data_IF_832031703364
#
_entry.id   IF_832031703364
#
_cell.length_a   1.000
_cell.length_b   1.000
_cell.length_c   1.000
_cell.angle_alpha   90.00
_cell.angle_beta   90.00
_cell.angle_gamma   90.00
#
_symmetry.space_group_name_H-M   'P 1'
#
loop_
_entity.id
_entity.type
_entity.pdbx_description
1 polymer ?
2 non-polymer ?
3 non-polymer ?
4 water ?
#
# COMPACT_ATOMS: atom_id res chain seq x y z
N UNK A 5 40.43 10.27 -3.58
CA UNK A 5 39.95 10.97 -4.77
C UNK A 5 39.17 12.24 -4.36
N UNK A 6 39.46 13.36 -5.07
CA UNK A 6 38.85 14.69 -4.87
C UNK A 6 37.34 14.67 -5.17
N UNK A 7 36.95 14.15 -6.37
CA UNK A 7 35.54 14.05 -6.80
C UNK A 7 34.71 13.12 -5.90
N UNK A 8 35.34 12.07 -5.32
CA UNK A 8 34.72 11.10 -4.41
C UNK A 8 34.18 11.78 -3.14
N UNK A 9 35.05 12.55 -2.46
CA UNK A 9 34.75 13.23 -1.20
C UNK A 9 33.71 14.34 -1.34
N UNK A 10 33.75 15.09 -2.47
CA UNK A 10 32.82 16.18 -2.77
C UNK A 10 31.37 15.69 -2.88
N UNK A 11 31.18 14.49 -3.50
CA UNK A 11 29.87 13.85 -3.63
C UNK A 11 29.42 13.43 -2.23
N UNK A 12 30.34 12.85 -1.43
CA UNK A 12 30.06 12.45 -0.05
C UNK A 12 29.56 13.63 0.78
N UNK A 13 30.23 14.79 0.62
CA UNK A 13 29.87 16.05 1.26
C UNK A 13 28.44 16.43 0.96
N UNK A 14 28.07 16.49 -0.34
CA UNK A 14 26.73 16.81 -0.82
C UNK A 14 25.67 15.86 -0.22
N UNK A 15 25.94 14.54 -0.22
CA UNK A 15 25.03 13.51 0.32
C UNK A 15 24.83 13.69 1.84
N UNK A 16 25.86 14.18 2.50
CA UNK A 16 25.81 14.50 3.92
C UNK A 16 24.87 15.65 4.21
N UNK A 17 25.16 16.86 3.66
CA UNK A 17 24.35 18.07 3.87
C UNK A 17 22.95 18.07 3.20
N UNK A 18 22.60 17.07 2.37
CA UNK A 18 21.31 17.09 1.68
C UNK A 18 20.12 16.77 2.64
N UNK A 19 19.11 17.62 2.52
CA UNK A 19 17.84 17.59 3.25
C UNK A 19 16.74 18.31 2.47
N UNK A 20 15.52 18.33 3.05
CA UNK A 20 14.32 18.96 2.47
C UNK A 20 14.55 20.45 2.11
N UNK A 21 15.07 21.20 3.07
CA UNK A 21 15.35 22.63 2.94
C UNK A 21 16.37 23.04 1.90
N UNK A 22 17.52 22.31 1.82
CA UNK A 22 18.62 22.68 0.92
C UNK A 22 18.83 21.82 -0.34
N UNK A 23 17.86 20.95 -0.68
CA UNK A 23 17.93 20.12 -1.89
C UNK A 23 18.25 20.96 -3.16
N UNK A 24 17.63 22.16 -3.42
CA UNK A 24 18.00 22.94 -4.62
C UNK A 24 19.46 23.43 -4.65
N UNK A 25 20.03 23.73 -3.46
CA UNK A 25 21.43 24.16 -3.31
C UNK A 25 22.35 22.97 -3.55
N UNK A 26 21.90 21.76 -3.18
CA UNK A 26 22.63 20.51 -3.33
C UNK A 26 22.66 20.04 -4.79
N UNK A 27 21.53 20.24 -5.50
CA UNK A 27 21.38 19.96 -6.92
C UNK A 27 22.33 20.86 -7.71
N UNK A 28 22.43 22.17 -7.34
CA UNK A 28 23.31 23.07 -8.06
C UNK A 28 24.79 22.82 -7.69
N UNK A 29 25.08 22.35 -6.44
CA UNK A 29 26.45 21.99 -6.02
C UNK A 29 26.97 20.78 -6.83
N UNK A 30 26.06 19.82 -7.14
CA UNK A 30 26.37 18.61 -7.90
C UNK A 30 26.61 18.95 -9.37
N UNK A 31 25.75 19.81 -9.98
CA UNK A 31 25.93 20.24 -11.39
C UNK A 31 27.23 21.04 -11.56
N UNK A 32 27.65 21.74 -10.49
CA UNK A 32 28.90 22.53 -10.47
C UNK A 32 30.16 21.64 -10.43
N UNK A 33 30.00 20.31 -10.24
CA UNK A 33 31.14 19.39 -10.25
C UNK A 33 31.53 19.09 -11.71
N UNK A 34 32.83 18.89 -12.03
CA UNK A 34 33.21 18.61 -13.43
C UNK A 34 33.04 17.14 -13.83
N UNK A 35 31.78 16.69 -13.94
CA UNK A 35 31.43 15.30 -14.28
C UNK A 35 31.72 15.00 -15.74
N UNK A 36 31.40 15.93 -16.67
CA UNK A 36 31.68 15.77 -18.12
C UNK A 36 33.18 15.66 -18.42
N UNK A 37 34.02 16.29 -17.59
CA UNK A 37 35.47 16.30 -17.74
C UNK A 37 36.15 15.19 -16.87
N UNK A 38 35.34 14.29 -16.28
CA UNK A 38 35.81 13.17 -15.44
C UNK A 38 36.01 11.85 -16.20
N UNK A 39 36.86 10.96 -15.66
CA UNK A 39 37.15 9.65 -16.27
C UNK A 39 36.00 8.68 -16.00
N UNK A 40 35.97 7.53 -16.73
CA UNK A 40 34.96 6.48 -16.55
C UNK A 40 34.98 5.99 -15.10
N UNK A 41 36.21 5.76 -14.54
CA UNK A 41 36.42 5.30 -13.17
C UNK A 41 35.86 6.29 -12.14
N UNK A 42 36.11 7.60 -12.35
CA UNK A 42 35.62 8.69 -11.49
C UNK A 42 34.09 8.79 -11.48
N UNK A 43 33.44 8.63 -12.66
CA UNK A 43 31.98 8.69 -12.81
C UNK A 43 31.34 7.43 -12.20
N UNK A 44 31.91 6.23 -12.48
CA UNK A 44 31.45 4.95 -11.94
C UNK A 44 31.48 4.96 -10.40
N UNK A 45 32.49 5.64 -9.83
CA UNK A 45 32.68 5.80 -8.39
C UNK A 45 31.58 6.66 -7.79
N UNK A 46 31.18 7.76 -8.46
CA UNK A 46 30.10 8.66 -8.02
C UNK A 46 28.80 7.88 -7.88
N UNK A 47 28.49 7.02 -8.89
CA UNK A 47 27.26 6.23 -8.91
C UNK A 47 27.34 5.15 -7.82
N UNK A 48 28.52 4.49 -7.65
CA UNK A 48 28.78 3.46 -6.63
C UNK A 48 28.59 4.05 -5.21
N UNK A 49 29.11 5.26 -4.97
CA UNK A 49 29.02 5.98 -3.70
C UNK A 49 27.56 6.25 -3.30
N UNK A 50 26.78 6.83 -4.21
CA UNK A 50 25.36 7.14 -3.96
C UNK A 50 24.57 5.84 -3.71
N UNK A 51 24.81 4.79 -4.54
CA UNK A 51 24.13 3.50 -4.41
C UNK A 51 24.45 2.75 -3.09
N UNK A 52 25.69 2.90 -2.55
CA UNK A 52 26.07 2.29 -1.27
C UNK A 52 25.44 3.02 -0.07
N UNK A 53 25.48 4.37 -0.11
CA UNK A 53 24.87 5.23 0.91
C UNK A 53 23.34 5.01 0.93
N UNK A 54 22.75 4.70 -0.22
CA UNK A 54 21.31 4.46 -0.36
C UNK A 54 20.82 3.11 0.18
N UNK A 55 21.71 2.12 0.37
CA UNK A 55 21.29 0.81 0.90
C UNK A 55 21.70 0.63 2.36
N UNK A 56 22.12 1.74 3.01
CA UNK A 56 22.44 1.77 4.42
C UNK A 56 21.09 1.91 5.15
N UNK A 57 20.76 1.02 6.14
CA UNK A 57 19.43 1.09 6.79
C UNK A 57 19.14 2.40 7.57
N UNK A 58 20.18 3.07 8.10
CA UNK A 58 20.10 4.35 8.84
C UNK A 58 19.59 5.57 8.01
N UNK A 59 19.76 5.50 6.68
CA UNK A 59 19.46 6.58 5.77
C UNK A 59 18.07 6.60 5.15
N UNK A 60 17.18 5.63 5.44
CA UNK A 60 15.87 5.44 4.80
C UNK A 60 15.09 6.74 4.47
N UNK A 61 15.22 7.75 5.36
CA UNK A 61 14.61 9.09 5.32
C UNK A 61 15.25 10.01 4.23
N UNK A 62 16.61 10.02 4.14
CA UNK A 62 17.38 10.81 3.18
C UNK A 62 17.52 10.15 1.79
N UNK A 63 17.19 8.85 1.68
CA UNK A 63 17.31 8.09 0.44
C UNK A 63 16.50 8.76 -0.71
N UNK A 64 15.26 9.31 -0.52
CA UNK A 64 14.59 9.99 -1.65
C UNK A 64 15.39 11.19 -2.16
N UNK A 65 16.18 11.83 -1.27
CA UNK A 65 17.00 12.99 -1.64
C UNK A 65 18.21 12.58 -2.47
N UNK A 66 18.83 11.41 -2.16
CA UNK A 66 19.98 10.85 -2.88
C UNK A 66 19.54 10.53 -4.28
N UNK A 67 18.37 9.88 -4.38
CA UNK A 67 17.71 9.47 -5.61
C UNK A 67 17.31 10.72 -6.44
N UNK A 68 16.88 11.82 -5.77
CA UNK A 68 16.54 13.09 -6.42
C UNK A 68 17.78 13.83 -6.99
N UNK A 69 18.97 13.54 -6.43
CA UNK A 69 20.26 14.11 -6.86
C UNK A 69 20.70 13.41 -8.14
N UNK A 70 20.41 12.10 -8.26
CA UNK A 70 20.73 11.26 -9.41
C UNK A 70 19.83 11.68 -10.59
N UNK A 71 18.54 12.00 -10.33
CA UNK A 71 17.59 12.49 -11.35
C UNK A 71 18.12 13.83 -11.89
N UNK A 72 18.58 14.71 -10.97
CA UNK A 72 19.13 16.03 -11.24
C UNK A 72 20.35 15.94 -12.17
N UNK A 73 21.24 14.98 -11.85
CA UNK A 73 22.48 14.68 -12.54
C UNK A 73 22.23 14.23 -13.98
N UNK A 74 21.21 13.36 -14.22
CA UNK A 74 20.89 12.91 -15.58
C UNK A 74 20.00 13.94 -16.33
N UNK A 75 19.37 14.88 -15.60
CA UNK A 75 18.59 15.96 -16.21
C UNK A 75 19.56 17.07 -16.73
N UNK A 76 20.76 17.17 -16.11
CA UNK A 76 21.81 18.12 -16.47
C UNK A 76 22.63 17.58 -17.65
N UNK A 77 23.06 16.31 -17.56
CA UNK A 77 23.87 15.68 -18.58
C UNK A 77 22.97 14.69 -19.31
N UNK A 78 22.49 15.13 -20.48
CA UNK A 78 21.58 14.39 -21.35
C UNK A 78 22.14 13.15 -22.01
N UNK A 79 21.24 12.28 -22.54
CA UNK A 79 21.62 11.03 -23.23
C UNK A 79 22.29 11.24 -24.60
N UNK A 80 22.31 12.48 -25.10
CA UNK A 80 22.95 12.85 -26.36
C UNK A 80 24.36 13.38 -26.18
N UNK A 81 24.92 13.20 -24.97
CA UNK A 81 26.25 13.59 -24.52
C UNK A 81 27.00 12.30 -24.15
N UNK A 82 28.32 12.17 -24.46
CA UNK A 82 29.05 10.93 -24.07
C UNK A 82 28.97 10.57 -22.58
N UNK A 83 29.10 11.58 -21.68
CA UNK A 83 29.06 11.38 -20.24
C UNK A 83 27.63 11.07 -19.75
N UNK A 84 26.63 11.57 -20.49
CA UNK A 84 25.23 11.34 -20.19
C UNK A 84 24.83 9.90 -20.40
N UNK A 85 25.34 9.31 -21.51
CA UNK A 85 25.13 7.92 -21.90
C UNK A 85 25.86 7.02 -20.93
N UNK A 86 27.11 7.40 -20.55
CA UNK A 86 27.91 6.64 -19.59
C UNK A 86 27.27 6.56 -18.21
N UNK A 87 26.78 7.71 -17.66
CA UNK A 87 26.12 7.76 -16.34
C UNK A 87 24.94 6.78 -16.30
N UNK A 88 24.13 6.80 -17.37
CA UNK A 88 22.95 5.96 -17.55
C UNK A 88 23.27 4.45 -17.57
N UNK A 89 24.37 4.08 -18.23
CA UNK A 89 24.82 2.69 -18.27
C UNK A 89 25.47 2.28 -16.96
N UNK A 90 26.01 3.25 -16.18
CA UNK A 90 26.59 2.98 -14.87
C UNK A 90 25.47 2.73 -13.85
N UNK A 91 24.31 3.46 -13.96
CA UNK A 91 23.10 3.25 -13.14
C UNK A 91 22.52 1.85 -13.43
N UNK A 92 22.45 1.44 -14.71
CA UNK A 92 21.99 0.10 -15.13
C UNK A 92 22.84 -1.00 -14.47
N UNK A 93 24.17 -0.90 -14.63
CA UNK A 93 25.15 -1.83 -14.06
C UNK A 93 25.10 -1.86 -12.53
N UNK A 94 25.05 -0.69 -11.88
CA UNK A 94 25.01 -0.63 -10.42
C UNK A 94 23.67 -1.13 -9.84
N UNK A 95 22.55 -1.05 -10.61
CA UNK A 95 21.22 -1.60 -10.23
C UNK A 95 21.33 -3.11 -10.28
N UNK A 96 21.96 -3.61 -11.34
CA UNK A 96 22.16 -5.03 -11.56
C UNK A 96 22.96 -5.61 -10.39
N UNK A 97 24.06 -4.93 -9.97
CA UNK A 97 24.91 -5.39 -8.89
C UNK A 97 24.20 -5.38 -7.55
N UNK A 98 23.56 -4.26 -7.20
CA UNK A 98 22.78 -4.08 -5.98
C UNK A 98 21.67 -5.13 -5.79
N UNK A 99 20.86 -5.40 -6.84
CA UNK A 99 19.72 -6.31 -6.67
C UNK A 99 20.10 -7.75 -6.94
N UNK A 100 21.25 -7.99 -7.62
CA UNK A 100 21.81 -9.33 -7.80
C UNK A 100 22.37 -9.80 -6.44
N UNK A 101 23.02 -8.87 -5.70
CA UNK A 101 23.56 -9.09 -4.36
C UNK A 101 22.42 -9.40 -3.43
N UNK A 102 21.35 -8.55 -3.43
CA UNK A 102 20.16 -8.75 -2.62
C UNK A 102 19.53 -10.12 -2.87
N UNK A 103 19.44 -10.59 -4.15
CA UNK A 103 18.92 -11.90 -4.51
C UNK A 103 19.77 -13.04 -3.92
N UNK A 104 21.09 -13.02 -4.19
CA UNK A 104 22.06 -14.01 -3.72
C UNK A 104 22.20 -14.05 -2.18
N UNK A 105 22.03 -12.90 -1.49
CA UNK A 105 22.09 -12.80 -0.04
C UNK A 105 20.91 -13.57 0.58
N UNK A 106 19.71 -13.47 -0.05
CA UNK A 106 18.47 -14.16 0.29
C UNK A 106 18.68 -15.68 0.12
N UNK A 107 19.22 -16.09 -1.05
CA UNK A 107 19.53 -17.48 -1.42
C UNK A 107 20.53 -18.12 -0.46
N UNK A 108 21.58 -17.35 -0.08
CA UNK A 108 22.62 -17.75 0.86
C UNK A 108 22.00 -18.01 2.23
N UNK A 109 21.20 -17.05 2.77
CA UNK A 109 20.52 -17.18 4.07
C UNK A 109 19.74 -18.47 4.17
N UNK A 110 18.88 -18.75 3.18
CA UNK A 110 18.06 -19.95 3.17
C UNK A 110 18.88 -21.26 3.15
N UNK A 111 20.05 -21.27 2.47
CA UNK A 111 20.96 -22.42 2.44
C UNK A 111 21.67 -22.57 3.80
N UNK A 112 22.10 -21.44 4.39
CA UNK A 112 22.80 -21.32 5.68
C UNK A 112 21.93 -21.78 6.87
N UNK A 113 20.60 -21.48 6.87
CA UNK A 113 19.69 -21.82 7.96
C UNK A 113 18.79 -23.05 7.67
N UNK A 114 19.11 -23.83 6.61
CA UNK A 114 18.31 -25.00 6.20
C UNK A 114 18.32 -26.17 7.21
N UNK A 115 19.47 -26.37 7.89
CA UNK A 115 19.67 -27.44 8.87
C UNK A 115 19.76 -26.92 10.31
N UNK A 116 19.54 -25.62 10.49
CA UNK A 116 19.60 -24.90 11.76
C UNK A 116 18.29 -25.09 12.56
N UNK A 117 18.34 -25.03 13.93
CA UNK A 117 17.09 -25.16 14.71
C UNK A 117 16.06 -24.07 14.39
N UNK A 118 14.77 -24.42 14.49
CA UNK A 118 13.61 -23.58 14.17
C UNK A 118 13.65 -22.16 14.78
N UNK A 119 13.94 -22.05 16.09
CA UNK A 119 14.00 -20.76 16.80
C UNK A 119 15.21 -19.91 16.37
N UNK A 120 16.26 -20.59 15.87
CA UNK A 120 17.49 -19.97 15.40
C UNK A 120 17.35 -19.47 13.98
N UNK A 121 16.65 -20.24 13.14
CA UNK A 121 16.39 -19.94 11.74
C UNK A 121 15.50 -18.69 11.67
N UNK A 122 14.52 -18.61 12.59
CA UNK A 122 13.60 -17.48 12.69
C UNK A 122 14.29 -16.18 13.09
N UNK A 123 15.17 -16.24 14.09
CA UNK A 123 15.93 -15.06 14.53
C UNK A 123 16.90 -14.57 13.44
N UNK A 124 17.52 -15.51 12.70
CA UNK A 124 18.43 -15.19 11.58
C UNK A 124 17.65 -14.53 10.42
N UNK A 125 16.41 -14.97 10.19
CA UNK A 125 15.47 -14.41 9.20
C UNK A 125 15.10 -12.94 9.54
N UNK A 126 14.89 -12.63 10.84
CA UNK A 126 14.58 -11.29 11.34
C UNK A 126 15.78 -10.36 11.19
N UNK A 127 17.00 -10.87 11.52
CA UNK A 127 18.26 -10.12 11.39
C UNK A 127 18.48 -9.73 9.93
N UNK A 128 18.21 -10.68 9.02
CA UNK A 128 18.37 -10.47 7.59
C UNK A 128 17.38 -9.47 7.04
N UNK A 129 16.10 -9.58 7.42
CA UNK A 129 15.00 -8.70 7.00
C UNK A 129 15.34 -7.21 7.20
N UNK A 130 16.00 -6.89 8.32
CA UNK A 130 16.42 -5.54 8.68
C UNK A 130 17.43 -4.94 7.73
N UNK A 131 18.23 -5.83 7.10
CA UNK A 131 19.22 -5.48 6.09
C UNK A 131 18.59 -5.48 4.71
N UNK A 132 17.73 -6.48 4.42
CA UNK A 132 17.04 -6.59 3.15
C UNK A 132 16.04 -5.47 2.87
N UNK A 133 15.36 -4.91 3.92
CA UNK A 133 14.41 -3.80 3.74
C UNK A 133 15.03 -2.56 3.10
N UNK A 134 16.32 -2.26 3.42
CA UNK A 134 17.12 -1.15 2.85
C UNK A 134 17.22 -1.26 1.33
N UNK A 135 17.32 -2.50 0.79
CA UNK A 135 17.40 -2.77 -0.65
C UNK A 135 16.08 -2.53 -1.35
N UNK A 136 15.02 -3.14 -0.78
CA UNK A 136 13.63 -3.05 -1.24
C UNK A 136 13.15 -1.60 -1.20
N UNK A 137 13.48 -0.85 -0.13
CA UNK A 137 13.14 0.58 -0.07
C UNK A 137 13.80 1.32 -1.26
N UNK A 138 15.12 1.14 -1.41
CA UNK A 138 15.88 1.71 -2.51
C UNK A 138 15.26 1.38 -3.88
N UNK A 139 14.88 0.09 -4.14
CA UNK A 139 14.23 -0.33 -5.39
C UNK A 139 12.97 0.51 -5.69
N UNK A 140 12.16 0.76 -4.66
CA UNK A 140 10.94 1.57 -4.72
C UNK A 140 11.20 3.01 -5.07
N UNK A 141 12.16 3.63 -4.39
CA UNK A 141 12.57 5.01 -4.68
C UNK A 141 13.20 5.20 -6.07
N UNK A 142 13.97 4.20 -6.55
CA UNK A 142 14.58 4.28 -7.88
C UNK A 142 13.45 4.21 -8.91
N UNK A 143 12.47 3.33 -8.67
CA UNK A 143 11.31 3.13 -9.55
C UNK A 143 10.38 4.34 -9.65
N UNK A 144 10.03 4.95 -8.52
CA UNK A 144 9.15 6.14 -8.47
C UNK A 144 9.81 7.39 -9.10
N UNK A 145 11.16 7.38 -9.22
CA UNK A 145 11.96 8.46 -9.81
C UNK A 145 12.47 8.11 -11.22
N UNK A 146 11.96 7.01 -11.79
CA UNK A 146 12.27 6.51 -13.13
C UNK A 146 13.71 6.14 -13.40
N UNK A 147 14.46 5.78 -12.35
CA UNK A 147 15.88 5.43 -12.41
C UNK A 147 16.20 3.93 -12.57
N UNK A 148 15.20 3.05 -12.50
CA UNK A 148 15.37 1.61 -12.63
C UNK A 148 14.34 1.11 -13.64
N UNK A 149 14.76 0.13 -14.46
CA UNK A 149 13.93 -0.47 -15.50
C UNK A 149 12.80 -1.28 -14.87
N UNK A 150 11.62 -1.25 -15.49
CA UNK A 150 10.43 -2.02 -15.08
C UNK A 150 10.81 -3.52 -14.94
N UNK A 151 11.70 -4.01 -15.83
CA UNK A 151 12.24 -5.38 -15.87
C UNK A 151 13.02 -5.79 -14.62
N UNK A 152 13.72 -4.83 -13.99
CA UNK A 152 14.49 -5.07 -12.75
C UNK A 152 13.52 -5.31 -11.59
N UNK A 153 12.49 -4.46 -11.51
CA UNK A 153 11.41 -4.52 -10.52
C UNK A 153 10.71 -5.88 -10.61
N UNK A 154 10.35 -6.30 -11.84
CA UNK A 154 9.71 -7.58 -12.13
C UNK A 154 10.56 -8.77 -11.68
N UNK A 155 11.89 -8.77 -12.00
CA UNK A 155 12.85 -9.82 -11.62
C UNK A 155 13.02 -9.94 -10.11
N UNK A 156 13.02 -8.80 -9.38
CA UNK A 156 13.14 -8.81 -7.93
C UNK A 156 11.89 -9.44 -7.31
N UNK A 157 10.68 -8.99 -7.76
CA UNK A 157 9.38 -9.49 -7.30
C UNK A 157 9.17 -10.98 -7.60
N UNK A 158 9.78 -11.48 -8.69
CA UNK A 158 9.77 -12.89 -9.04
C UNK A 158 10.39 -13.73 -7.91
N UNK A 159 11.65 -13.43 -7.47
CA UNK A 159 12.27 -14.18 -6.38
C UNK A 159 11.72 -13.81 -5.01
N UNK A 160 11.28 -12.55 -4.85
CA UNK A 160 10.71 -12.09 -3.59
C UNK A 160 9.40 -12.81 -3.26
N UNK A 161 8.54 -13.06 -4.30
CA UNK A 161 7.26 -13.74 -4.14
C UNK A 161 7.29 -15.24 -4.42
N UNK A 162 7.96 -15.65 -5.51
CA UNK A 162 8.04 -17.07 -5.91
C UNK A 162 9.25 -17.81 -5.38
N UNK A 163 10.16 -17.11 -4.69
CA UNK A 163 11.37 -17.70 -4.15
C UNK A 163 12.54 -17.61 -5.09
N UNK A 164 13.76 -17.72 -4.55
CA UNK A 164 15.00 -17.67 -5.32
C UNK A 164 15.09 -18.84 -6.32
N UNK A 165 14.54 -20.02 -5.94
CA UNK A 165 14.46 -21.19 -6.81
C UNK A 165 13.14 -21.19 -7.64
N UNK A 166 12.26 -20.15 -7.43
CA UNK A 166 10.97 -19.88 -8.11
C UNK A 166 9.95 -21.05 -7.97
N UNK A 167 10.09 -21.88 -6.93
CA UNK A 167 9.22 -23.03 -6.72
C UNK A 167 8.13 -22.83 -5.64
N UNK A 168 8.05 -21.62 -5.01
CA UNK A 168 7.08 -21.31 -3.94
C UNK A 168 5.64 -21.16 -4.42
N UNK A 169 4.69 -21.64 -3.60
CA UNK A 169 3.26 -21.53 -3.84
C UNK A 169 2.80 -20.12 -3.44
N UNK A 170 3.37 -19.60 -2.33
CA UNK A 170 3.08 -18.30 -1.74
C UNK A 170 4.34 -17.74 -1.06
N UNK A 171 4.57 -16.39 -1.07
CA UNK A 171 5.79 -15.86 -0.43
C UNK A 171 5.94 -16.10 1.07
N UNK A 172 7.20 -16.08 1.52
CA UNK A 172 7.58 -16.24 2.92
C UNK A 172 7.13 -14.99 3.66
N UNK A 173 7.04 -15.06 5.00
CA UNK A 173 6.55 -13.99 5.85
C UNK A 173 7.30 -12.65 5.71
N UNK A 174 8.65 -12.64 5.85
CA UNK A 174 9.41 -11.38 5.74
C UNK A 174 9.38 -10.81 4.32
N UNK A 175 9.25 -11.71 3.32
CA UNK A 175 9.13 -11.34 1.91
C UNK A 175 7.84 -10.62 1.62
N UNK A 176 6.71 -11.07 2.23
CA UNK A 176 5.41 -10.42 2.10
C UNK A 176 5.47 -9.00 2.65
N UNK A 177 6.20 -8.77 3.79
CA UNK A 177 6.36 -7.45 4.42
C UNK A 177 7.14 -6.50 3.50
N UNK A 178 8.26 -6.97 2.90
CA UNK A 178 9.05 -6.17 1.93
C UNK A 178 8.16 -5.72 0.75
N UNK A 179 7.28 -6.62 0.27
CA UNK A 179 6.32 -6.35 -0.79
C UNK A 179 5.26 -5.34 -0.41
N UNK A 180 4.72 -5.36 0.85
CA UNK A 180 3.68 -4.39 1.24
C UNK A 180 4.26 -3.00 1.28
N UNK A 181 5.49 -2.92 1.71
CA UNK A 181 6.15 -1.64 1.84
C UNK A 181 6.50 -1.08 0.47
N UNK A 182 6.89 -1.96 -0.47
CA UNK A 182 7.14 -1.66 -1.88
C UNK A 182 5.80 -1.19 -2.51
N UNK A 183 4.72 -1.99 -2.29
CA UNK A 183 3.36 -1.69 -2.70
C UNK A 183 2.91 -0.30 -2.24
N UNK A 184 3.20 0.08 -1.00
CA UNK A 184 2.81 1.39 -0.50
C UNK A 184 3.53 2.54 -1.22
N UNK A 185 4.81 2.35 -1.52
CA UNK A 185 5.67 3.26 -2.25
C UNK A 185 5.30 3.40 -3.74
N UNK A 186 5.13 2.26 -4.45
CA UNK A 186 4.93 2.23 -5.90
C UNK A 186 3.48 2.12 -6.36
N UNK A 187 2.59 1.64 -5.50
CA UNK A 187 1.20 1.40 -5.87
C UNK A 187 0.24 2.55 -5.74
N UNK A 188 0.70 3.68 -5.17
CA UNK A 188 -0.15 4.83 -4.92
C UNK A 188 0.62 6.12 -5.02
N UNK A 189 -0.03 7.19 -5.56
CA UNK A 189 0.52 8.55 -5.77
C UNK A 189 -0.42 9.51 -6.53
N UNK A 190 -0.43 10.80 -6.13
CA UNK A 190 -1.18 11.89 -6.80
C UNK A 190 -0.21 12.82 -7.58
N UNK A 191 1.13 12.66 -7.34
CA UNK A 191 2.19 13.44 -7.99
C UNK A 191 2.20 13.27 -9.51
N UNK A 192 2.74 14.29 -10.23
CA UNK A 192 2.85 14.28 -11.69
C UNK A 192 3.66 13.06 -12.19
N UNK A 193 4.60 12.55 -11.37
CA UNK A 193 5.40 11.36 -11.70
C UNK A 193 4.56 10.09 -11.45
N UNK A 194 3.69 10.14 -10.42
CA UNK A 194 2.78 9.07 -10.04
C UNK A 194 1.85 8.63 -11.16
N UNK A 195 1.44 9.63 -11.98
CA UNK A 195 0.61 9.52 -13.18
C UNK A 195 1.16 8.44 -14.12
N UNK A 196 2.50 8.23 -14.12
CA UNK A 196 3.14 7.21 -14.94
C UNK A 196 3.63 6.00 -14.16
N UNK A 197 4.12 6.16 -12.91
CA UNK A 197 4.69 5.00 -12.23
C UNK A 197 3.64 4.04 -11.61
N UNK A 198 2.47 4.52 -11.20
CA UNK A 198 1.39 3.70 -10.62
C UNK A 198 0.86 2.71 -11.72
N UNK A 199 0.60 3.13 -12.99
CA UNK A 199 0.21 2.14 -14.02
C UNK A 199 1.35 1.18 -14.39
N UNK A 200 2.62 1.61 -14.25
CA UNK A 200 3.81 0.81 -14.54
C UNK A 200 3.97 -0.33 -13.52
N UNK A 201 3.73 -0.05 -12.23
CA UNK A 201 3.82 -1.04 -11.15
C UNK A 201 2.68 -2.04 -11.25
N UNK A 202 1.49 -1.57 -11.66
CA UNK A 202 0.29 -2.39 -11.87
C UNK A 202 0.56 -3.41 -12.98
N UNK A 203 1.22 -2.97 -14.06
CA UNK A 203 1.63 -3.78 -15.21
C UNK A 203 2.58 -4.93 -14.81
N UNK A 204 3.53 -4.64 -13.88
CA UNK A 204 4.50 -5.59 -13.31
C UNK A 204 3.75 -6.70 -12.57
N UNK A 205 2.76 -6.32 -11.75
CA UNK A 205 1.94 -7.28 -11.02
C UNK A 205 1.09 -8.12 -11.92
N UNK A 206 0.66 -7.57 -13.08
CA UNK A 206 -0.13 -8.30 -14.08
C UNK A 206 0.73 -9.35 -14.77
N UNK A 207 2.04 -9.06 -14.97
CA UNK A 207 3.01 -10.00 -15.55
C UNK A 207 3.25 -11.19 -14.64
N UNK A 208 3.43 -10.96 -13.33
CA UNK A 208 3.61 -12.02 -12.34
C UNK A 208 2.39 -12.95 -12.32
N UNK A 209 1.21 -12.44 -12.70
CA UNK A 209 -0.03 -13.19 -12.77
C UNK A 209 -0.04 -14.20 -13.89
N UNK A 210 0.85 -14.02 -14.89
CA UNK A 210 0.96 -14.91 -16.02
C UNK A 210 2.27 -15.70 -15.87
N UNK A 211 2.53 -16.15 -14.61
CA UNK A 211 3.69 -16.95 -14.19
C UNK A 211 3.23 -18.14 -13.33
N UNK A 212 2.02 -18.61 -13.64
CA UNK A 212 1.28 -19.74 -13.08
C UNK A 212 1.11 -19.66 -11.55
N UNK A 213 0.47 -18.57 -11.04
CA UNK A 213 0.24 -18.48 -9.59
C UNK A 213 -0.81 -19.47 -9.12
N UNK A 214 -0.68 -19.89 -7.85
CA UNK A 214 -1.66 -20.77 -7.21
C UNK A 214 -2.82 -19.94 -6.61
N UNK A 215 -3.70 -20.56 -5.80
CA UNK A 215 -4.88 -19.91 -5.23
C UNK A 215 -4.55 -18.65 -4.41
N UNK A 216 -3.64 -18.75 -3.42
CA UNK A 216 -3.28 -17.62 -2.56
C UNK A 216 -2.53 -16.56 -3.35
N UNK A 217 -1.65 -17.01 -4.29
CA UNK A 217 -0.83 -16.14 -5.14
C UNK A 217 -1.67 -15.33 -6.13
N UNK A 218 -2.72 -15.94 -6.68
CA UNK A 218 -3.61 -15.26 -7.59
C UNK A 218 -4.48 -14.29 -6.84
N UNK A 219 -4.94 -14.67 -5.62
CA UNK A 219 -5.74 -13.77 -4.78
C UNK A 219 -4.90 -12.55 -4.37
N UNK A 220 -3.62 -12.77 -4.02
CA UNK A 220 -2.69 -11.71 -3.64
C UNK A 220 -2.51 -10.69 -4.75
N UNK A 221 -2.13 -11.14 -5.97
CA UNK A 221 -1.89 -10.27 -7.12
C UNK A 221 -3.15 -9.58 -7.64
N UNK A 222 -4.30 -10.29 -7.66
CA UNK A 222 -5.57 -9.72 -8.10
C UNK A 222 -6.13 -8.71 -7.13
N UNK A 223 -6.06 -8.98 -5.80
CA UNK A 223 -6.55 -8.05 -4.79
C UNK A 223 -5.70 -6.78 -4.74
N UNK A 224 -4.37 -6.93 -4.95
CA UNK A 224 -3.39 -5.83 -4.96
C UNK A 224 -3.67 -4.88 -6.15
N UNK A 225 -3.80 -5.45 -7.37
CA UNK A 225 -4.13 -4.68 -8.58
C UNK A 225 -5.49 -3.98 -8.40
N UNK A 226 -6.45 -4.67 -7.78
CA UNK A 226 -7.79 -4.14 -7.49
C UNK A 226 -7.73 -2.93 -6.53
N UNK A 227 -6.94 -3.02 -5.44
CA UNK A 227 -6.73 -1.93 -4.47
C UNK A 227 -6.00 -0.75 -5.14
N UNK A 228 -4.98 -1.02 -5.99
CA UNK A 228 -4.25 -0.01 -6.76
C UNK A 228 -5.27 0.77 -7.60
N UNK A 229 -6.19 0.07 -8.30
CA UNK A 229 -7.25 0.60 -9.15
C UNK A 229 -8.24 1.46 -8.37
N UNK A 230 -8.71 0.95 -7.22
CA UNK A 230 -9.62 1.64 -6.32
C UNK A 230 -9.01 2.97 -5.87
N UNK A 231 -7.76 2.92 -5.43
CA UNK A 231 -7.02 4.10 -5.00
C UNK A 231 -6.69 5.03 -6.17
N UNK A 232 -6.52 4.47 -7.37
CA UNK A 232 -6.27 5.23 -8.60
C UNK A 232 -7.52 6.05 -8.95
N UNK A 233 -8.74 5.42 -9.01
CA UNK A 233 -9.99 6.10 -9.38
C UNK A 233 -10.32 7.23 -8.40
N UNK A 234 -9.93 7.03 -7.17
CA UNK A 234 -10.08 7.92 -6.04
C UNK A 234 -9.15 9.13 -6.18
N UNK A 235 -7.86 8.93 -6.57
CA UNK A 235 -6.89 10.04 -6.78
C UNK A 235 -7.14 10.80 -8.07
N UNK A 236 -7.96 10.24 -8.98
CA UNK A 236 -8.24 10.85 -10.28
C UNK A 236 -9.70 11.33 -10.37
N UNK A 237 -10.27 11.67 -9.20
CA UNK A 237 -11.62 12.21 -9.01
C UNK A 237 -11.60 13.73 -9.21
N UNK A 238 -12.56 14.26 -9.99
CA UNK A 238 -12.67 15.69 -10.29
C UNK A 238 -13.98 16.32 -9.78
N UNK A 239 -14.05 17.68 -9.76
CA UNK A 239 -15.17 18.54 -9.33
C UNK A 239 -15.91 18.06 -8.08
N UNK B 4 -42.21 4.91 1.21
CA UNK B 4 -41.66 3.79 1.98
C UNK B 4 -40.82 2.88 1.06
N UNK B 5 -41.49 2.23 0.09
CA UNK B 5 -40.89 1.39 -0.96
C UNK B 5 -40.41 2.36 -2.06
N UNK B 6 -41.10 3.54 -2.19
CA UNK B 6 -40.76 4.61 -3.15
C UNK B 6 -39.34 5.16 -2.90
N UNK B 7 -39.04 5.58 -1.64
CA UNK B 7 -37.73 6.11 -1.24
C UNK B 7 -36.60 5.08 -1.39
N UNK B 8 -36.91 3.78 -1.20
CA UNK B 8 -35.99 2.65 -1.32
C UNK B 8 -35.42 2.52 -2.73
N UNK B 9 -36.32 2.47 -3.73
CA UNK B 9 -35.99 2.30 -5.15
C UNK B 9 -35.23 3.47 -5.74
N UNK B 10 -35.58 4.72 -5.32
CA UNK B 10 -34.94 5.95 -5.78
C UNK B 10 -33.45 6.00 -5.40
N UNK B 11 -33.11 5.53 -4.19
CA UNK B 11 -31.73 5.44 -3.70
C UNK B 11 -31.01 4.39 -4.56
N UNK B 12 -31.67 3.24 -4.80
CA UNK B 12 -31.12 2.17 -5.64
C UNK B 12 -30.76 2.68 -7.04
N UNK B 13 -31.67 3.48 -7.61
CA UNK B 13 -31.50 4.13 -8.90
C UNK B 13 -30.23 4.95 -8.95
N UNK B 14 -30.08 5.88 -7.97
CA UNK B 14 -28.91 6.77 -7.81
C UNK B 14 -27.61 5.96 -7.73
N UNK B 15 -27.59 4.89 -6.89
CA UNK B 15 -26.42 4.03 -6.70
C UNK B 15 -26.02 3.29 -7.99
N UNK B 16 -27.04 2.99 -8.80
CA UNK B 16 -26.86 2.33 -10.08
C UNK B 16 -26.14 3.25 -11.05
N UNK B 17 -26.78 4.38 -11.38
CA UNK B 17 -26.28 5.40 -12.31
C UNK B 17 -24.92 6.04 -11.94
N UNK B 18 -24.58 6.12 -10.63
CA UNK B 18 -23.42 6.87 -10.12
C UNK B 18 -22.08 6.38 -10.71
N UNK B 19 -21.31 7.38 -11.16
CA UNK B 19 -19.98 7.27 -11.76
C UNK B 19 -19.20 8.56 -11.62
N UNK B 20 -17.95 8.57 -12.11
CA UNK B 20 -17.02 9.71 -12.08
C UNK B 20 -17.62 10.98 -12.70
N UNK B 21 -18.15 10.83 -13.92
CA UNK B 21 -18.74 11.92 -14.68
C UNK B 21 -19.97 12.58 -14.11
N UNK B 22 -20.92 11.78 -13.55
CA UNK B 22 -22.21 12.29 -13.04
C UNK B 22 -22.38 12.35 -11.51
N UNK B 23 -21.30 12.15 -10.70
CA UNK B 23 -21.39 12.25 -9.22
C UNK B 23 -22.05 13.59 -8.75
N UNK B 24 -21.74 14.79 -9.34
CA UNK B 24 -22.45 16.01 -8.87
C UNK B 24 -23.97 15.99 -9.10
N UNK B 25 -24.43 15.35 -10.20
CA UNK B 25 -25.85 15.19 -10.55
C UNK B 25 -26.49 14.20 -9.58
N UNK B 26 -25.72 13.18 -9.16
CA UNK B 26 -26.16 12.13 -8.24
C UNK B 26 -26.28 12.65 -6.81
N UNK B 27 -25.33 13.52 -6.41
CA UNK B 27 -25.31 14.19 -5.11
C UNK B 27 -26.55 15.09 -5.02
N UNK B 28 -26.85 15.80 -6.13
CA UNK B 28 -28.00 16.70 -6.31
C UNK B 28 -29.31 15.90 -6.21
N UNK B 29 -29.37 14.75 -6.88
CA UNK B 29 -30.55 13.87 -6.92
C UNK B 29 -30.89 13.32 -5.53
N UNK B 30 -29.85 13.02 -4.72
CA UNK B 30 -29.98 12.49 -3.36
C UNK B 30 -30.48 13.58 -2.40
N UNK B 31 -29.92 14.81 -2.50
CA UNK B 31 -30.37 15.93 -1.65
C UNK B 31 -31.83 16.30 -1.96
N UNK B 32 -32.25 16.10 -3.23
CA UNK B 32 -33.63 16.37 -3.70
C UNK B 32 -34.64 15.35 -3.15
N UNK B 33 -34.18 14.27 -2.48
CA UNK B 33 -35.09 13.29 -1.86
C UNK B 33 -35.59 13.86 -0.51
N UNK B 34 -36.86 13.58 -0.10
CA UNK B 34 -37.36 14.15 1.18
C UNK B 34 -36.94 13.33 2.40
N UNK B 35 -35.63 13.37 2.73
CA UNK B 35 -35.04 12.62 3.85
C UNK B 35 -35.47 13.22 5.20
N UNK B 36 -35.48 14.56 5.34
CA UNK B 36 -35.91 15.25 6.57
C UNK B 36 -37.38 14.98 6.93
N UNK B 37 -38.22 14.75 5.90
CA UNK B 37 -39.65 14.47 6.04
C UNK B 37 -39.94 12.94 6.09
N UNK B 38 -38.89 12.10 6.16
CA UNK B 38 -38.99 10.64 6.22
C UNK B 38 -39.00 10.07 7.66
N UNK B 39 -39.56 8.84 7.82
CA UNK B 39 -39.63 8.15 9.12
C UNK B 39 -38.26 7.53 9.46
N UNK B 40 -38.06 7.12 10.73
CA UNK B 40 -36.84 6.46 11.19
C UNK B 40 -36.57 5.21 10.36
N UNK B 41 -37.63 4.40 10.10
CA UNK B 41 -37.57 3.17 9.31
C UNK B 41 -37.11 3.44 7.87
N UNK B 42 -37.66 4.50 7.23
CA UNK B 42 -37.32 4.93 5.88
C UNK B 42 -35.85 5.39 5.74
N UNK B 43 -35.35 6.14 6.75
CA UNK B 43 -33.97 6.63 6.79
C UNK B 43 -33.00 5.47 7.06
N UNK B 44 -33.34 4.58 8.03
CA UNK B 44 -32.53 3.39 8.38
C UNK B 44 -32.38 2.47 7.16
N UNK B 45 -33.43 2.39 6.32
CA UNK B 45 -33.47 1.61 5.09
C UNK B 45 -32.49 2.17 4.07
N UNK B 46 -32.43 3.52 3.91
CA UNK B 46 -31.50 4.20 2.99
C UNK B 46 -30.04 3.83 3.34
N UNK B 47 -29.69 3.85 4.64
CA UNK B 47 -28.35 3.53 5.13
C UNK B 47 -28.05 2.03 4.98
N UNK B 48 -29.06 1.17 5.21
CA UNK B 48 -28.97 -0.28 5.07
C UNK B 48 -28.72 -0.64 3.58
N UNK B 49 -29.45 0.01 2.65
CA UNK B 49 -29.34 -0.18 1.21
C UNK B 49 -27.94 0.14 0.69
N UNK B 50 -27.41 1.32 1.04
CA UNK B 50 -26.08 1.74 0.63
C UNK B 50 -25.01 0.78 1.18
N UNK B 51 -25.13 0.41 2.47
CA UNK B 51 -24.19 -0.49 3.15
C UNK B 51 -24.19 -1.92 2.56
N UNK B 52 -25.36 -2.43 2.09
CA UNK B 52 -25.46 -3.75 1.45
C UNK B 52 -24.87 -3.76 0.03
N UNK B 53 -25.17 -2.72 -0.76
CA UNK B 53 -24.66 -2.53 -2.11
C UNK B 53 -23.14 -2.33 -2.07
N UNK B 54 -22.63 -1.73 -0.98
CA UNK B 54 -21.20 -1.49 -0.78
C UNK B 54 -20.38 -2.74 -0.41
N UNK B 55 -21.03 -3.82 0.08
CA UNK B 55 -20.28 -5.04 0.45
C UNK B 55 -20.51 -6.15 -0.59
N UNK B 56 -21.05 -5.79 -1.76
CA UNK B 56 -21.21 -6.68 -2.92
C UNK B 56 -19.84 -6.70 -3.61
N UNK B 57 -19.24 -7.90 -3.82
CA UNK B 57 -17.88 -7.96 -4.39
C UNK B 57 -17.72 -7.42 -5.82
N UNK B 58 -18.78 -7.53 -6.65
CA UNK B 58 -18.81 -7.11 -8.06
C UNK B 58 -18.54 -5.62 -8.35
N UNK B 59 -18.94 -4.73 -7.47
CA UNK B 59 -18.85 -3.30 -7.75
C UNK B 59 -17.80 -2.57 -6.90
N UNK B 60 -16.71 -3.25 -6.49
CA UNK B 60 -15.61 -2.66 -5.71
C UNK B 60 -15.11 -1.27 -6.18
N UNK B 61 -15.08 -1.03 -7.51
CA UNK B 61 -14.62 0.21 -8.13
C UNK B 61 -15.67 1.35 -8.02
N UNK B 62 -16.94 1.00 -7.71
CA UNK B 62 -18.09 1.90 -7.54
C UNK B 62 -18.33 2.29 -6.08
N UNK B 63 -17.81 1.48 -5.14
CA UNK B 63 -17.93 1.71 -3.69
C UNK B 63 -17.36 3.11 -3.33
N UNK B 64 -16.21 3.59 -3.90
CA UNK B 64 -15.74 4.96 -3.60
C UNK B 64 -16.73 6.11 -3.89
N UNK B 65 -17.73 5.88 -4.77
CA UNK B 65 -18.78 6.83 -5.15
C UNK B 65 -19.98 6.72 -4.22
N UNK B 66 -20.28 5.50 -3.73
CA UNK B 66 -21.38 5.21 -2.81
C UNK B 66 -21.09 5.92 -1.50
N UNK B 67 -19.84 5.77 -1.05
CA UNK B 67 -19.27 6.37 0.15
C UNK B 67 -19.25 7.93 0.03
N UNK B 68 -18.98 8.46 -1.18
CA UNK B 68 -19.01 9.92 -1.46
C UNK B 68 -20.44 10.50 -1.43
N UNK B 69 -21.46 9.64 -1.68
CA UNK B 69 -22.87 10.01 -1.65
C UNK B 69 -23.34 10.12 -0.19
N UNK B 70 -22.80 9.27 0.69
CA UNK B 70 -23.08 9.24 2.13
C UNK B 70 -22.47 10.49 2.78
N UNK B 71 -21.25 10.91 2.35
CA UNK B 71 -20.58 12.12 2.84
C UNK B 71 -21.45 13.34 2.45
N UNK B 72 -21.97 13.34 1.20
CA UNK B 72 -22.82 14.36 0.61
C UNK B 72 -24.11 14.53 1.43
N UNK B 73 -24.72 13.39 1.78
CA UNK B 73 -25.94 13.26 2.56
C UNK B 73 -25.79 13.84 3.95
N UNK B 74 -24.65 13.59 4.64
CA UNK B 74 -24.44 14.14 6.00
C UNK B 74 -23.91 15.59 5.92
N UNK B 75 -23.40 16.03 4.77
CA UNK B 75 -22.96 17.42 4.57
C UNK B 75 -24.18 18.31 4.30
N UNK B 76 -25.28 17.72 3.78
CA UNK B 76 -26.54 18.39 3.50
C UNK B 76 -27.40 18.48 4.78
N UNK B 77 -27.52 17.36 5.50
CA UNK B 77 -28.32 17.24 6.73
C UNK B 77 -27.35 17.17 7.93
N UNK B 78 -27.08 18.35 8.51
CA UNK B 78 -26.13 18.56 9.60
C UNK B 78 -26.48 17.93 10.92
N UNK B 79 -25.50 17.84 11.84
CA UNK B 79 -25.67 17.23 13.17
C UNK B 79 -26.54 18.03 14.14
N UNK B 80 -26.90 19.26 13.76
CA UNK B 80 -27.75 20.15 14.55
C UNK B 80 -29.20 20.11 14.12
N UNK B 81 -29.56 19.11 13.31
CA UNK B 81 -30.88 18.81 12.75
C UNK B 81 -31.28 17.42 13.27
N UNK B 82 -32.58 17.20 13.63
CA UNK B 82 -32.98 15.86 14.11
C UNK B 82 -32.64 14.68 13.17
N UNK B 83 -32.83 14.87 11.84
CA UNK B 83 -32.56 13.85 10.82
C UNK B 83 -31.06 13.66 10.58
N UNK B 84 -30.27 14.71 10.80
CA UNK B 84 -28.81 14.63 10.67
C UNK B 84 -28.22 13.79 11.77
N UNK B 85 -28.71 13.98 13.01
CA UNK B 85 -28.27 13.23 14.18
C UNK B 85 -28.67 11.76 14.02
N UNK B 86 -29.91 11.51 13.53
CA UNK B 86 -30.39 10.16 13.25
C UNK B 86 -29.55 9.42 12.20
N UNK B 87 -29.27 10.05 11.04
CA UNK B 87 -28.48 9.45 9.96
C UNK B 87 -27.10 9.01 10.50
N UNK B 88 -26.44 9.89 11.27
CA UNK B 88 -25.14 9.65 11.87
C UNK B 88 -25.15 8.43 12.79
N UNK B 89 -26.16 8.32 13.66
CA UNK B 89 -26.31 7.19 14.57
C UNK B 89 -26.67 5.91 13.83
N UNK B 90 -27.36 6.05 12.69
CA UNK B 90 -27.75 4.95 11.84
C UNK B 90 -26.45 4.42 11.20
N UNK B 91 -25.56 5.34 10.72
CA UNK B 91 -24.25 4.99 10.15
C UNK B 91 -23.38 4.20 11.16
N UNK B 92 -23.29 4.68 12.44
CA UNK B 92 -22.57 4.04 13.55
C UNK B 92 -23.09 2.61 13.78
N UNK B 93 -24.40 2.44 13.91
CA UNK B 93 -25.07 1.13 14.10
C UNK B 93 -24.79 0.21 12.91
N UNK B 94 -24.84 0.76 11.69
CA UNK B 94 -24.62 0.00 10.47
C UNK B 94 -23.12 -0.38 10.28
N UNK B 95 -22.18 0.41 10.80
CA UNK B 95 -20.77 0.03 10.76
C UNK B 95 -20.54 -1.08 11.76
N UNK B 96 -21.21 -1.02 12.91
CA UNK B 96 -21.11 -2.03 13.95
C UNK B 96 -21.62 -3.37 13.43
N UNK B 97 -22.79 -3.39 12.78
CA UNK B 97 -23.41 -4.60 12.23
C UNK B 97 -22.59 -5.22 11.11
N UNK B 98 -22.18 -4.42 10.11
CA UNK B 98 -21.39 -4.88 8.98
C UNK B 98 -20.08 -5.53 9.39
N UNK B 99 -19.32 -4.89 10.30
CA UNK B 99 -17.99 -5.35 10.71
C UNK B 99 -18.03 -6.36 11.86
N UNK B 100 -19.17 -6.49 12.56
CA UNK B 100 -19.40 -7.52 13.58
C UNK B 100 -19.71 -8.84 12.83
N UNK B 101 -20.47 -8.73 11.70
CA UNK B 101 -20.84 -9.82 10.80
C UNK B 101 -19.57 -10.37 10.19
N UNK B 102 -18.72 -9.48 9.68
CA UNK B 102 -17.40 -9.77 9.08
C UNK B 102 -16.54 -10.62 10.03
N UNK B 103 -16.51 -10.23 11.33
CA UNK B 103 -15.77 -10.93 12.39
C UNK B 103 -16.32 -12.34 12.64
N UNK B 104 -17.63 -12.44 12.90
CA UNK B 104 -18.33 -13.70 13.17
C UNK B 104 -18.32 -14.67 11.96
N UNK B 105 -18.33 -14.14 10.72
CA UNK B 105 -18.27 -14.95 9.51
C UNK B 105 -16.90 -15.66 9.42
N UNK B 106 -15.81 -14.94 9.80
CA UNK B 106 -14.43 -15.42 9.86
C UNK B 106 -14.33 -16.52 10.92
N UNK B 107 -14.89 -16.27 12.12
CA UNK B 107 -14.94 -17.21 13.26
C UNK B 107 -15.70 -18.48 12.92
N UNK B 108 -16.83 -18.34 12.20
CA UNK B 108 -17.67 -19.45 11.74
C UNK B 108 -16.87 -20.33 10.79
N UNK B 109 -16.24 -19.73 9.75
CA UNK B 109 -15.40 -20.44 8.77
C UNK B 109 -14.36 -21.33 9.45
N UNK B 110 -13.58 -20.75 10.39
CA UNK B 110 -12.51 -21.44 11.14
C UNK B 110 -13.04 -22.66 11.91
N UNK B 111 -14.26 -22.54 12.49
CA UNK B 111 -14.92 -23.61 13.25
C UNK B 111 -15.40 -24.70 12.28
N UNK B 112 -15.98 -24.28 11.14
CA UNK B 112 -16.53 -25.12 10.08
C UNK B 112 -15.46 -25.97 9.37
N UNK B 113 -14.24 -25.42 9.13
CA UNK B 113 -13.16 -26.13 8.42
C UNK B 113 -12.04 -26.67 9.35
N UNK B 114 -12.29 -26.70 10.68
CA UNK B 114 -11.31 -27.16 11.67
C UNK B 114 -10.95 -28.67 11.58
N UNK B 115 -11.93 -29.51 11.21
CA UNK B 115 -11.77 -30.96 11.10
C UNK B 115 -11.81 -31.45 9.63
N UNK B 116 -11.89 -30.49 8.69
CA UNK B 116 -11.97 -30.72 7.24
C UNK B 116 -10.59 -31.03 6.64
N UNK B 117 -10.51 -31.80 5.51
CA UNK B 117 -9.20 -32.08 4.88
C UNK B 117 -8.48 -30.81 4.43
N UNK B 118 -7.13 -30.82 4.47
CA UNK B 118 -6.24 -29.70 4.14
C UNK B 118 -6.57 -28.97 2.80
N UNK B 119 -6.75 -29.74 1.71
CA UNK B 119 -7.05 -29.24 0.38
C UNK B 119 -8.43 -28.59 0.28
N UNK B 120 -9.39 -29.00 1.12
CA UNK B 120 -10.70 -28.38 1.02
C UNK B 120 -10.89 -27.28 2.04
N UNK B 121 -10.08 -27.28 3.12
CA UNK B 121 -10.06 -26.16 4.08
C UNK B 121 -9.50 -24.95 3.32
N UNK B 122 -8.48 -25.18 2.46
CA UNK B 122 -7.85 -24.16 1.64
C UNK B 122 -8.79 -23.60 0.60
N UNK B 123 -9.55 -24.46 -0.09
CA UNK B 123 -10.53 -24.01 -1.09
C UNK B 123 -11.68 -23.22 -0.46
N UNK B 124 -12.14 -23.63 0.74
CA UNK B 124 -13.17 -22.94 1.51
C UNK B 124 -12.67 -21.54 1.97
N UNK B 125 -11.37 -21.44 2.32
CA UNK B 125 -10.69 -20.21 2.71
C UNK B 125 -10.63 -19.21 1.54
N UNK B 126 -10.39 -19.71 0.30
CA UNK B 126 -10.37 -18.89 -0.93
C UNK B 126 -11.77 -18.38 -1.27
N UNK B 127 -12.80 -19.24 -1.14
CA UNK B 127 -14.20 -18.88 -1.38
C UNK B 127 -14.62 -17.75 -0.43
N UNK B 128 -14.21 -17.89 0.83
CA UNK B 128 -14.52 -16.90 1.86
C UNK B 128 -13.82 -15.57 1.63
N UNK B 129 -12.51 -15.61 1.31
CA UNK B 129 -11.68 -14.43 1.05
C UNK B 129 -12.30 -13.49 0.03
N UNK B 130 -12.92 -14.06 -1.01
CA UNK B 130 -13.60 -13.35 -2.09
C UNK B 130 -14.78 -12.53 -1.62
N UNK B 131 -15.42 -13.00 -0.53
CA UNK B 131 -16.55 -12.34 0.12
C UNK B 131 -16.03 -11.38 1.16
N UNK B 132 -15.01 -11.79 1.95
CA UNK B 132 -14.40 -10.96 2.99
C UNK B 132 -13.70 -9.72 2.47
N UNK B 133 -13.07 -9.76 1.26
CA UNK B 133 -12.38 -8.60 0.68
C UNK B 133 -13.30 -7.39 0.48
N UNK B 134 -14.58 -7.65 0.12
CA UNK B 134 -15.64 -6.64 -0.04
C UNK B 134 -15.87 -5.84 1.24
N UNK B 135 -15.76 -6.49 2.42
CA UNK B 135 -15.91 -5.84 3.73
C UNK B 135 -14.74 -4.96 4.05
N UNK B 136 -13.52 -5.52 3.91
CA UNK B 136 -12.23 -4.85 4.13
C UNK B 136 -12.09 -3.65 3.19
N UNK B 137 -12.46 -3.78 1.92
CA UNK B 137 -12.43 -2.65 0.99
C UNK B 137 -13.32 -1.52 1.53
N UNK B 138 -14.60 -1.86 1.82
CA UNK B 138 -15.57 -0.96 2.38
C UNK B 138 -15.05 -0.26 3.64
N UNK B 139 -14.44 -1.01 4.60
CA UNK B 139 -13.86 -0.44 5.83
C UNK B 139 -12.85 0.69 5.53
N UNK B 140 -11.99 0.46 4.52
CA UNK B 140 -10.99 1.42 4.06
C UNK B 140 -11.58 2.69 3.47
N UNK B 141 -12.57 2.52 2.59
CA UNK B 141 -13.28 3.66 1.99
C UNK B 141 -14.09 4.48 3.00
N UNK B 142 -14.70 3.79 4.00
CA UNK B 142 -15.47 4.50 5.03
C UNK B 142 -14.49 5.32 5.86
N UNK B 143 -13.31 4.74 6.18
CA UNK B 143 -12.27 5.37 6.99
C UNK B 143 -11.65 6.60 6.33
N UNK B 144 -11.29 6.49 5.04
CA UNK B 144 -10.70 7.61 4.27
C UNK B 144 -11.68 8.79 4.05
N UNK B 145 -12.99 8.52 4.17
CA UNK B 145 -14.05 9.50 4.01
C UNK B 145 -14.66 9.93 5.37
N UNK B 146 -14.01 9.53 6.48
CA UNK B 146 -14.37 9.85 7.86
C UNK B 146 -15.72 9.36 8.34
N UNK B 147 -16.24 8.28 7.72
CA UNK B 147 -17.55 7.69 8.01
C UNK B 147 -17.55 6.53 9.01
N UNK B 148 -16.37 6.06 9.47
CA UNK B 148 -16.25 4.97 10.45
C UNK B 148 -15.26 5.41 11.54
N UNK B 149 -15.53 5.02 12.78
CA UNK B 149 -14.72 5.35 13.94
C UNK B 149 -13.39 4.62 13.88
N UNK B 150 -12.33 5.29 14.34
CA UNK B 150 -10.97 4.76 14.46
C UNK B 150 -10.99 3.43 15.23
N UNK B 151 -11.85 3.34 16.27
CA UNK B 151 -12.06 2.17 17.14
C UNK B 151 -12.56 0.95 16.38
N UNK B 152 -13.36 1.13 15.33
CA UNK B 152 -13.89 0.04 14.50
C UNK B 152 -12.75 -0.57 13.70
N UNK B 153 -11.93 0.30 13.10
CA UNK B 153 -10.75 -0.06 12.30
C UNK B 153 -9.77 -0.87 13.16
N UNK B 154 -9.48 -0.39 14.38
CA UNK B 154 -8.62 -1.06 15.36
C UNK B 154 -9.11 -2.45 15.73
N UNK B 155 -10.43 -2.59 16.06
CA UNK B 155 -11.04 -3.86 16.43
C UNK B 155 -11.01 -4.86 15.30
N UNK B 156 -11.18 -4.41 14.03
CA UNK B 156 -11.15 -5.28 12.86
C UNK B 156 -9.74 -5.85 12.69
N UNK B 157 -8.70 -4.96 12.73
CA UNK B 157 -7.28 -5.29 12.61
C UNK B 157 -6.81 -6.23 13.70
N UNK B 158 -7.38 -6.12 14.91
CA UNK B 158 -7.10 -7.00 16.03
C UNK B 158 -7.40 -8.47 15.65
N UNK B 159 -8.64 -8.79 15.20
CA UNK B 159 -8.97 -10.15 14.81
C UNK B 159 -8.40 -10.54 13.44
N UNK B 160 -8.23 -9.57 12.54
CA UNK B 160 -7.66 -9.79 11.21
C UNK B 160 -6.20 -10.23 11.30
N UNK B 161 -5.44 -9.63 12.23
CA UNK B 161 -4.01 -9.93 12.39
C UNK B 161 -3.74 -10.97 13.48
N UNK B 162 -4.40 -10.82 14.66
CA UNK B 162 -4.18 -11.71 15.81
C UNK B 162 -5.16 -12.87 15.90
N UNK B 163 -6.14 -12.93 15.01
CA UNK B 163 -7.14 -13.99 15.00
C UNK B 163 -8.37 -13.63 15.80
N UNK B 164 -9.49 -14.33 15.53
CA UNK B 164 -10.78 -14.09 16.20
C UNK B 164 -10.67 -14.45 17.71
N UNK B 165 -9.83 -15.46 18.06
CA UNK B 165 -9.54 -15.84 19.44
C UNK B 165 -8.34 -15.02 20.01
N UNK B 166 -7.70 -14.15 19.16
CA UNK B 166 -6.56 -13.26 19.44
C UNK B 166 -5.29 -14.00 19.94
N UNK B 167 -5.17 -15.30 19.61
CA UNK B 167 -4.03 -16.11 20.06
C UNK B 167 -2.97 -16.40 19.00
N UNK B 168 -3.10 -15.90 17.75
CA UNK B 168 -2.04 -16.26 16.79
C UNK B 168 -0.83 -15.28 16.79
N UNK B 169 0.34 -15.83 16.44
CA UNK B 169 1.64 -15.14 16.41
C UNK B 169 1.77 -14.16 15.23
N UNK B 170 1.24 -14.55 14.05
CA UNK B 170 1.28 -13.77 12.82
C UNK B 170 0.03 -14.05 12.01
N UNK B 171 -0.53 -13.08 11.24
CA UNK B 171 -1.76 -13.35 10.48
C UNK B 171 -1.68 -14.44 9.43
N UNK B 172 -2.86 -15.03 9.13
CA UNK B 172 -3.06 -16.06 8.12
C UNK B 172 -2.85 -15.41 6.76
N UNK B 173 -2.63 -16.22 5.72
CA UNK B 173 -2.36 -15.75 4.36
C UNK B 173 -3.42 -14.80 3.76
N UNK B 174 -4.71 -15.20 3.74
CA UNK B 174 -5.75 -14.33 3.16
C UNK B 174 -5.96 -13.06 4.00
N UNK B 175 -5.69 -13.15 5.30
CA UNK B 175 -5.78 -12.02 6.23
C UNK B 175 -4.71 -10.98 5.94
N UNK B 176 -3.48 -11.41 5.63
CA UNK B 176 -2.38 -10.53 5.23
C UNK B 176 -2.71 -9.76 3.96
N UNK B 177 -3.31 -10.46 2.98
CA UNK B 177 -3.79 -9.89 1.71
C UNK B 177 -4.82 -8.79 1.98
N UNK B 178 -5.77 -9.02 2.93
CA UNK B 178 -6.78 -8.05 3.38
C UNK B 178 -6.11 -6.85 4.05
N UNK B 179 -5.10 -7.09 4.91
CA UNK B 179 -4.37 -6.03 5.58
C UNK B 179 -3.61 -5.10 4.60
N UNK B 180 -3.02 -5.62 3.49
CA UNK B 180 -2.29 -4.81 2.49
C UNK B 180 -3.22 -3.85 1.76
N UNK B 181 -4.47 -4.31 1.48
CA UNK B 181 -5.57 -3.56 0.84
C UNK B 181 -5.91 -2.36 1.72
N UNK B 182 -6.09 -2.61 3.00
CA UNK B 182 -6.39 -1.60 3.98
C UNK B 182 -5.23 -0.61 4.12
N UNK B 183 -4.00 -1.12 4.17
CA UNK B 183 -2.77 -0.35 4.24
C UNK B 183 -2.58 0.60 3.06
N UNK B 184 -2.81 0.11 1.83
CA UNK B 184 -2.61 0.97 0.66
C UNK B 184 -3.63 2.14 0.60
N UNK B 185 -4.86 1.83 0.98
CA UNK B 185 -6.01 2.71 1.04
C UNK B 185 -5.87 3.75 2.16
N UNK B 186 -5.57 3.32 3.39
CA UNK B 186 -5.53 4.18 4.58
C UNK B 186 -4.16 4.72 4.98
N UNK B 187 -3.09 4.08 4.52
CA UNK B 187 -1.72 4.43 4.92
C UNK B 187 -1.06 5.53 4.12
N UNK B 188 -1.73 6.02 3.07
CA UNK B 188 -1.15 7.06 2.22
C UNK B 188 -2.24 8.01 1.69
N UNK B 189 -1.94 9.32 1.58
CA UNK B 189 -2.88 10.36 1.17
C UNK B 189 -3.25 10.38 -0.33
N UNK B 190 -4.42 11.01 -0.64
CA UNK B 190 -4.99 11.17 -1.99
C UNK B 190 -4.72 12.53 -2.64
N UNK B 191 -4.44 13.56 -1.83
CA UNK B 191 -4.15 14.91 -2.31
C UNK B 191 -3.38 15.70 -1.25
N UNK B 192 -3.17 17.01 -1.49
CA UNK B 192 -2.53 17.95 -0.57
C UNK B 192 -3.62 18.55 0.37
N UNK B 193 -4.86 18.00 0.29
CA UNK B 193 -6.03 18.39 1.09
C UNK B 193 -6.69 17.18 1.83
N UNK B 194 -6.83 16.04 1.12
CA UNK B 194 -7.40 14.78 1.64
C UNK B 194 -6.33 13.88 2.25
N UNK B 195 -6.09 14.06 3.59
CA UNK B 195 -4.98 13.45 4.33
C UNK B 195 -5.23 12.99 5.78
N UNK B 196 -6.12 13.68 6.52
CA UNK B 196 -6.40 13.51 7.96
C UNK B 196 -6.47 12.05 8.50
N UNK B 197 -7.00 11.10 7.71
CA UNK B 197 -7.08 9.68 8.10
C UNK B 197 -5.69 8.96 8.22
N UNK B 198 -4.61 9.51 7.58
CA UNK B 198 -3.26 8.91 7.58
C UNK B 198 -2.67 8.92 9.00
N UNK B 199 -2.53 10.07 9.74
CA UNK B 199 -2.02 9.99 11.14
C UNK B 199 -2.91 9.14 12.06
N UNK B 200 -4.22 9.06 11.74
CA UNK B 200 -5.21 8.27 12.45
C UNK B 200 -4.96 6.76 12.26
N UNK B 201 -4.65 6.33 11.03
CA UNK B 201 -4.36 4.93 10.71
C UNK B 201 -3.02 4.50 11.31
N UNK B 202 -2.06 5.41 11.36
CA UNK B 202 -0.74 5.19 11.96
C UNK B 202 -0.87 4.93 13.46
N UNK B 203 -1.77 5.69 14.12
CA UNK B 203 -2.11 5.58 15.55
C UNK B 203 -2.69 4.20 15.87
N UNK B 204 -3.55 3.66 14.97
CA UNK B 204 -4.18 2.34 15.06
C UNK B 204 -3.09 1.22 15.05
N UNK B 205 -2.12 1.31 14.15
CA UNK B 205 -1.03 0.32 14.11
C UNK B 205 -0.09 0.44 15.31
N UNK B 206 0.05 1.66 15.88
CA UNK B 206 0.86 1.85 17.08
C UNK B 206 0.19 1.14 18.26
N UNK B 207 -1.17 1.13 18.29
CA UNK B 207 -1.97 0.45 19.34
C UNK B 207 -1.80 -1.06 19.27
N UNK B 208 -1.79 -1.62 18.05
CA UNK B 208 -1.60 -3.05 17.82
C UNK B 208 -0.21 -3.49 18.28
N UNK B 209 0.71 -2.56 18.31
CA UNK B 209 2.08 -2.78 18.76
C UNK B 209 2.18 -2.97 20.26
N UNK B 210 1.15 -2.52 20.99
CA UNK B 210 1.09 -2.64 22.44
C UNK B 210 0.07 -3.70 22.81
N UNK B 211 0.09 -4.81 22.05
CA UNK B 211 -0.78 -5.98 22.17
C UNK B 211 0.03 -7.27 22.08
N UNK B 212 1.29 -7.18 22.55
CA UNK B 212 2.32 -8.21 22.65
C UNK B 212 2.63 -8.91 21.31
N UNK B 213 3.04 -8.15 20.26
CA UNK B 213 3.41 -8.79 19.00
C UNK B 213 4.71 -9.59 19.10
N UNK B 214 4.84 -10.64 18.28
CA UNK B 214 6.05 -11.47 18.20
C UNK B 214 7.03 -10.85 17.19
N UNK B 215 8.13 -11.57 16.83
CA UNK B 215 9.14 -10.99 15.94
C UNK B 215 8.60 -10.60 14.54
N UNK B 216 7.84 -11.48 13.85
CA UNK B 216 7.29 -11.18 12.53
C UNK B 216 6.25 -10.06 12.60
N UNK B 217 5.36 -10.09 13.63
CA UNK B 217 4.33 -9.09 13.83
C UNK B 217 4.92 -7.73 14.12
N UNK B 218 5.96 -7.66 15.00
CA UNK B 218 6.62 -6.40 15.33
C UNK B 218 7.33 -5.83 14.12
N UNK B 219 7.94 -6.70 13.28
CA UNK B 219 8.59 -6.24 12.06
C UNK B 219 7.55 -5.69 11.09
N UNK B 220 6.40 -6.39 10.97
CA UNK B 220 5.29 -5.98 10.11
C UNK B 220 4.77 -4.59 10.50
N UNK B 221 4.41 -4.40 11.78
CA UNK B 221 3.85 -3.13 12.28
C UNK B 221 4.85 -1.99 12.26
N UNK B 222 6.11 -2.25 12.64
CA UNK B 222 7.14 -1.22 12.64
C UNK B 222 7.59 -0.78 11.25
N UNK B 223 7.71 -1.73 10.28
CA UNK B 223 8.06 -1.40 8.90
C UNK B 223 6.94 -0.63 8.20
N UNK B 224 5.71 -1.01 8.47
CA UNK B 224 4.50 -0.41 7.95
C UNK B 224 4.40 1.07 8.42
N UNK B 225 4.47 1.31 9.76
CA UNK B 225 4.43 2.65 10.34
C UNK B 225 5.57 3.50 9.78
N UNK B 226 6.76 2.90 9.59
CA UNK B 226 7.93 3.54 9.05
C UNK B 226 7.70 4.10 7.62
N UNK B 227 7.14 3.28 6.67
CA UNK B 227 6.82 3.69 5.29
C UNK B 227 5.70 4.74 5.30
N UNK B 228 4.72 4.62 6.22
CA UNK B 228 3.64 5.60 6.35
C UNK B 228 4.27 6.99 6.66
N UNK B 229 5.23 7.01 7.63
CA UNK B 229 5.99 8.16 8.12
C UNK B 229 6.80 8.79 7.00
N UNK B 230 7.59 7.95 6.29
CA UNK B 230 8.43 8.35 5.17
C UNK B 230 7.56 9.06 4.13
N UNK B 231 6.43 8.45 3.73
CA UNK B 231 5.54 9.02 2.74
C UNK B 231 4.84 10.30 3.22
N UNK B 232 4.50 10.41 4.52
CA UNK B 232 3.79 11.57 5.09
C UNK B 232 4.62 12.86 5.11
N UNK B 233 5.89 12.78 5.50
CA UNK B 233 6.82 13.91 5.56
C UNK B 233 7.31 14.31 4.13
N UNK B 234 7.41 13.31 3.20
CA UNK B 234 7.75 13.45 1.78
C UNK B 234 6.69 14.32 1.10
N UNK B 235 5.40 14.07 1.40
CA UNK B 235 4.28 14.83 0.86
C UNK B 235 4.15 16.23 1.50
N UNK B 236 5.07 16.59 2.45
CA UNK B 236 5.14 17.88 3.17
C UNK B 236 3.79 18.28 3.77
N UNK B 237 3.39 17.55 4.83
CA UNK B 237 2.11 17.65 5.56
C UNK B 237 0.95 17.33 4.65
#
# INVERSE_FOLDING_TARGET
MGKERKLHNEVLGILGRVGEGNLPKMKEELTNLPIRQSTDKEIQDVIQVIFNKSIQPEDSIFVPYYVKLVVSLINDIGEGEPAGRFIRNAIIRQCQRTFENAEEAQAQLEREIANLPEEEAEQRRLIFAGKQKANINFLGLLFTHGLVREKVVLHVLEWLLYGTERKRRFPADYELIHFMNLLLTCGKSFSKEGQEFVPKFRAVLEELMHMHPQRRMQFLLLNTVETIDNNWILEHHHHHH
MGKERKLHNEVLGILGRVGEGNLPKMKEELTNLPIRQSTDKEIQDVIQVIFNKSIQPEDSIFVPYYVKLVVSLINDIGEGEPAGRFIRNAIIRQCQRTFENAEEAQAQLEREIANLPEEEAEQRRLIFAGKQKANINFLGLLFTHGLVREKVVLHVLEWLLYGTERKRRFPADYELIHFMNLLLTCGKSFSKEGQEFVPKFRAVLEELMHMHPQRRMQFLLLNTVETIDNNWILEHHHHHH
#
